data_IF_574444974703
#
_entry.id   IF_574444974703
#
_cell.length_a   1.000
_cell.length_b   1.000
_cell.length_c   1.000
_cell.angle_alpha   90.00
_cell.angle_beta   90.00
_cell.angle_gamma   90.00
#
_symmetry.space_group_name_H-M   'P 1'
#
loop_
_entity.id
_entity.type
_entity.pdbx_description
1 polymer ?
#
# COMPACT_ATOMS: atom_id res chain seq x y z
N UNK A 1 76.89 13.30 41.27
CA UNK A 1 75.40 12.70 40.99
C UNK A 1 74.57 13.69 40.47
N UNK A 2 73.74 14.03 39.79
CA UNK A 2 73.57 15.04 38.88
C UNK A 2 71.89 14.72 39.51
N UNK A 3 71.81 16.80 39.77
CA UNK A 3 70.35 16.91 39.86
C UNK A 3 69.47 16.99 38.39
N UNK A 4 68.08 16.51 39.06
CA UNK A 4 67.22 16.21 37.97
C UNK A 4 66.20 18.00 37.91
N UNK A 5 66.25 18.14 36.76
CA UNK A 5 65.71 19.54 35.81
C UNK A 5 64.30 19.05 35.66
N UNK A 6 63.55 19.32 36.76
CA UNK A 6 61.84 19.39 36.46
C UNK A 6 61.70 20.58 35.33
N UNK A 7 60.84 19.98 34.41
CA UNK A 7 60.45 20.68 33.38
C UNK A 7 59.02 21.18 34.04
N UNK A 8 58.54 22.53 33.65
CA UNK A 8 57.59 23.12 34.23
C UNK A 8 56.05 22.56 33.67
N UNK A 9 55.16 21.99 34.40
CA UNK A 9 53.79 21.72 33.56
C UNK A 9 53.11 22.38 32.85
N UNK A 10 52.43 22.19 31.77
CA UNK A 10 52.00 23.57 31.23
C UNK A 10 50.41 22.77 30.57
N UNK A 11 49.49 22.81 31.75
CA UNK A 11 48.04 22.54 31.34
C UNK A 11 47.45 23.23 30.07
N UNK A 12 46.98 21.91 29.73
CA UNK A 12 46.53 22.14 28.53
C UNK A 12 44.99 23.58 28.22
N UNK A 13 45.50 24.77 28.28
CA UNK A 13 44.62 25.73 28.57
C UNK A 13 43.53 25.24 27.40
N UNK A 14 41.92 24.82 27.87
CA UNK A 14 41.31 25.06 27.29
C UNK A 14 40.99 26.41 26.41
N UNK A 15 39.95 26.18 25.52
CA UNK A 15 39.87 27.99 23.97
C UNK A 15 39.40 28.98 24.54
N UNK A 16 39.47 28.98 25.54
CA UNK A 16 39.11 30.76 26.25
C UNK A 16 40.39 31.05 26.98
N UNK A 17 41.20 31.52 26.62
CA UNK A 17 42.62 32.00 26.70
C UNK A 17 43.46 32.54 25.83
N UNK A 18 43.00 34.03 25.10
CA UNK A 18 43.21 34.80 23.89
C UNK A 18 43.31 36.14 23.94
N UNK A 19 43.15 37.02 25.10
CA UNK A 19 43.30 38.41 24.23
C UNK A 19 44.67 38.17 23.91
N UNK A 20 45.03 38.77 22.71
CA UNK A 20 45.40 38.60 21.59
C UNK A 20 45.36 38.99 20.20
N UNK A 21 45.20 40.01 19.29
CA UNK A 21 45.46 40.77 18.01
C UNK A 21 45.88 39.66 17.21
N UNK A 22 45.35 38.62 16.90
CA UNK A 22 45.33 37.57 15.21
C UNK A 22 44.77 37.03 15.33
N UNK A 23 43.75 37.42 14.67
CA UNK A 23 42.52 36.14 14.13
C UNK A 23 43.41 35.34 13.09
N UNK A 24 43.39 33.96 13.20
CA UNK A 24 43.37 32.70 12.46
C UNK A 24 42.26 32.20 11.68
N UNK A 25 42.15 31.86 10.62
CA UNK A 25 40.88 31.12 10.28
C UNK A 25 40.72 30.39 10.87
N UNK A 26 39.13 30.72 11.86
CA UNK A 26 38.35 29.90 12.39
C UNK A 26 38.15 28.47 11.83
N UNK A 27 38.79 27.41 11.92
CA UNK A 27 38.02 26.27 11.83
C UNK A 27 36.53 26.11 12.21
N UNK A 28 35.78 25.90 10.59
CA UNK A 28 34.64 25.79 10.85
C UNK A 28 33.56 24.54 12.29
N UNK A 29 33.33 24.86 13.30
CA UNK A 29 32.75 23.98 14.14
C UNK A 29 31.76 23.33 13.54
N UNK A 30 31.80 22.10 14.33
CA UNK A 30 30.66 21.49 14.02
C UNK A 30 29.52 21.42 13.45
N UNK A 31 28.59 22.54 14.47
CA UNK A 31 27.67 23.06 14.17
C UNK A 31 27.81 23.81 12.80
N UNK A 32 28.93 24.52 12.37
CA UNK A 32 29.19 25.18 11.33
C UNK A 32 28.53 24.50 10.05
N UNK A 33 29.26 22.97 10.22
CA UNK A 33 29.25 21.79 9.29
C UNK A 33 28.28 21.17 9.12
N UNK A 34 27.18 21.19 10.29
CA UNK A 34 25.94 20.78 10.07
C UNK A 34 24.99 21.88 9.17
N UNK A 35 25.29 23.31 9.64
CA UNK A 35 24.29 24.32 8.69
C UNK A 35 25.00 23.95 7.38
N UNK A 36 25.82 24.06 7.32
CA UNK A 36 26.43 23.78 5.60
C UNK A 36 25.99 22.93 4.71
N UNK A 37 25.59 21.52 5.54
CA UNK A 37 25.20 20.52 4.68
C UNK A 37 23.51 20.73 4.94
N UNK A 38 22.85 21.78 5.43
CA UNK A 38 21.28 21.86 5.40
C UNK A 38 20.82 22.22 3.64
N UNK A 39 19.72 21.53 3.04
CA UNK A 39 19.63 22.53 2.01
C UNK A 39 19.49 23.92 2.00
N UNK A 40 19.79 25.04 1.34
CA UNK A 40 19.40 26.01 1.22
C UNK A 40 17.65 26.39 1.39
N UNK A 41 17.45 27.49 2.43
CA UNK A 41 15.88 27.89 3.07
C UNK A 41 15.53 29.05 2.14
N UNK A 42 14.77 28.04 0.90
CA UNK A 42 14.02 29.09 -0.34
C UNK A 42 13.39 29.78 1.00
N UNK A 43 13.09 31.57 0.80
CA UNK A 43 11.64 32.28 1.27
C UNK A 43 10.60 31.73 0.72
N UNK A 44 9.69 31.36 1.58
CA UNK A 44 7.73 31.09 1.08
C UNK A 44 7.34 30.01 0.98
N UNK A 45 8.63 28.81 1.38
CA UNK A 45 8.58 27.51 1.94
C UNK A 45 7.99 26.45 0.83
N UNK A 46 7.81 26.39 -0.68
CA UNK A 46 7.44 25.68 -1.29
C UNK A 46 9.30 25.36 -1.70
N UNK A 47 9.54 23.75 -1.87
CA UNK A 47 10.39 23.35 -2.26
C UNK A 47 10.70 23.43 -3.85
N UNK A 48 11.38 23.57 -4.55
CA UNK A 48 11.22 23.62 -5.74
C UNK A 48 11.05 22.53 -6.35
N UNK A 49 10.02 22.62 -7.44
CA UNK A 49 9.48 21.23 -7.98
C UNK A 49 11.02 20.83 -9.30
N UNK A 50 11.71 21.60 -9.45
CA UNK A 50 13.14 20.80 -9.93
C UNK A 50 14.05 20.29 -8.69
N UNK A 51 14.21 20.57 -7.45
CA UNK A 51 14.44 19.54 -6.37
C UNK A 51 13.64 18.14 -5.90
N UNK A 52 12.74 18.51 -6.45
CA UNK A 52 12.04 17.04 -6.33
C UNK A 52 12.41 16.06 -7.81
N UNK A 53 13.00 14.69 -7.20
CA UNK A 53 13.42 13.92 -8.03
C UNK A 53 12.08 13.70 -9.33
N UNK A 54 12.12 13.61 -10.72
CA UNK A 54 11.46 13.23 -11.46
C UNK A 54 10.62 12.15 -11.30
N UNK A 55 8.77 12.68 -10.86
CA UNK A 55 8.43 11.84 -9.55
C UNK A 55 7.63 10.74 -10.79
N UNK A 56 8.36 10.02 -12.24
CA UNK A 56 8.32 9.56 -13.21
C UNK A 56 9.55 8.08 -13.44
N UNK A 57 10.26 8.58 -12.64
CA UNK A 57 11.70 7.90 -13.26
C UNK A 57 11.82 6.47 -12.02
N UNK A 58 11.45 6.50 -11.21
CA UNK A 58 11.46 5.68 -9.97
C UNK A 58 11.27 4.59 -10.16
N UNK A 59 11.73 3.41 -10.89
CA UNK A 59 11.24 1.94 -10.73
C UNK A 59 10.17 1.61 -9.75
N UNK A 60 10.44 2.20 -8.72
CA UNK A 60 9.19 1.85 -7.67
C UNK A 60 7.83 2.23 -8.46
N UNK A 61 7.71 3.51 -8.91
CA UNK A 61 6.22 4.11 -9.28
C UNK A 61 6.12 3.44 -10.84
N UNK A 62 7.04 2.76 -11.51
CA UNK A 62 6.47 1.62 -12.57
C UNK A 62 5.68 0.50 -12.26
N UNK A 63 6.49 -0.23 -11.10
CA UNK A 63 6.00 -1.74 -10.26
C UNK A 63 4.73 -1.04 -9.76
N UNK A 64 4.73 0.55 -9.07
CA UNK A 64 3.16 0.32 -8.86
C UNK A 64 1.68 0.18 -10.00
N UNK A 65 2.30 0.92 -11.18
CA UNK A 65 1.31 0.77 -11.87
C UNK A 65 0.81 -0.16 -12.57
N UNK A 66 2.25 -1.17 -13.06
CA UNK A 66 2.03 -2.57 -13.47
C UNK A 66 1.02 -3.00 -12.60
N UNK A 67 1.01 -3.31 -11.10
CA UNK A 67 0.46 -3.96 -10.65
C UNK A 67 -1.03 -3.25 -10.00
N UNK A 68 -1.20 -2.20 -10.21
CA UNK A 68 -2.55 -1.22 -10.43
C UNK A 68 -3.25 -1.78 -11.52
N UNK A 69 -2.85 -1.67 -12.86
CA UNK A 69 -3.20 -2.22 -13.94
C UNK A 69 -3.69 -3.74 -14.23
N UNK A 70 -2.46 -4.52 -13.28
CA UNK A 70 -2.92 -6.12 -12.78
C UNK A 70 -4.17 -5.79 -12.44
N UNK A 71 -4.02 -4.92 -11.53
CA UNK A 71 -5.41 -5.59 -10.48
C UNK A 71 -6.80 -4.82 -11.33
N UNK A 72 -6.83 -3.61 -12.08
CA UNK A 72 -7.98 -3.42 -12.53
C UNK A 72 -8.35 -4.97 -13.82
N UNK A 73 -7.39 -5.28 -14.56
CA UNK A 73 -7.56 -6.84 -15.23
C UNK A 73 -8.57 -7.73 -13.98
N UNK A 74 -7.65 -8.41 -13.28
CA UNK A 74 -8.37 -8.88 -11.88
C UNK A 74 -9.65 -8.54 -11.35
N UNK A 75 -9.81 -7.64 -11.50
CA UNK A 75 -11.27 -7.10 -10.93
C UNK A 75 -12.54 -7.07 -12.23
N UNK A 76 -11.36 -6.84 -13.34
CA UNK A 76 -12.75 -7.24 -14.56
C UNK A 76 -13.05 -8.23 -14.79
N UNK A 77 -11.70 -9.72 -14.94
CA UNK A 77 -11.99 -10.59 -15.00
C UNK A 77 -12.78 -11.15 -13.96
N UNK A 78 -13.33 -11.22 -12.76
CA UNK A 78 -13.51 -11.24 -11.61
C UNK A 78 -15.42 -10.82 -11.89
N UNK A 79 -15.47 -9.60 -12.72
CA UNK A 79 -17.13 -9.22 -12.55
C UNK A 79 -17.47 -10.08 -13.48
N UNK A 80 -16.73 -10.47 -14.90
CA UNK A 80 -17.52 -11.16 -15.77
C UNK A 80 -17.69 -12.16 -15.55
N UNK A 81 -17.05 -12.96 -14.76
CA UNK A 81 -17.17 -14.21 -14.46
C UNK A 81 -18.28 -14.17 -13.35
N UNK A 82 -18.44 -13.36 -12.69
CA UNK A 82 -19.81 -12.97 -11.33
C UNK A 82 -20.75 -12.72 -12.44
N UNK A 83 -20.61 -11.89 -13.53
CA UNK A 83 -21.99 -11.37 -14.23
C UNK A 83 -22.99 -12.85 -14.97
N UNK A 84 -21.44 -13.66 -15.67
CA UNK A 84 -21.59 -14.63 -16.27
C UNK A 84 -22.35 -15.95 -15.06
N UNK A 85 -22.01 -15.70 -14.10
CA UNK A 85 -22.65 -17.30 -13.11
C UNK A 85 -23.74 -16.61 -12.39
N UNK A 86 -24.33 -15.04 -12.35
CA UNK A 86 -25.51 -15.08 -12.13
C UNK A 86 -26.71 -15.54 -13.39
N UNK A 87 -26.29 -14.83 -14.33
CA UNK A 87 -27.20 -15.36 -15.68
C UNK A 87 -27.40 -17.31 -15.20
N UNK A 88 -26.50 -17.50 -15.02
CA UNK A 88 -26.38 -19.32 -15.45
C UNK A 88 -27.47 -18.98 -14.38
N UNK A 89 -27.49 -18.85 -12.91
CA UNK A 89 -27.96 -18.72 -11.72
C UNK A 89 -30.09 -18.38 -11.54
N UNK A 90 -29.57 -17.43 -12.31
CA UNK A 90 -31.28 -17.19 -12.54
C UNK A 90 -32.16 -18.16 -13.84
N UNK A 91 -31.20 -18.81 -14.91
CA UNK A 91 -31.97 -20.18 -15.56
C UNK A 91 -32.03 -20.97 -14.73
N UNK A 92 -31.17 -21.49 -14.37
CA UNK A 92 -31.19 -22.66 -13.23
C UNK A 92 -32.28 -22.82 -12.31
N UNK A 93 -32.51 -21.19 -11.51
CA UNK A 93 -34.02 -20.88 -10.53
C UNK A 93 -34.95 -21.73 -11.47
N UNK A 94 -35.41 -21.21 -12.63
CA UNK A 94 -36.27 -20.81 -13.66
C UNK A 94 -36.65 -22.57 -14.33
N UNK A 95 -35.46 -23.37 -14.31
CA UNK A 95 -35.46 -24.64 -14.98
C UNK A 95 -35.77 -25.46 -13.39
N UNK A 96 -35.32 -25.34 -12.26
CA UNK A 96 -35.90 -25.84 -10.95
C UNK A 96 -37.40 -25.81 -10.58
N UNK A 97 -37.95 -24.56 -10.56
CA UNK A 97 -39.20 -23.88 -10.76
C UNK A 97 -40.00 -25.10 -11.69
N UNK A 98 -39.75 -25.03 -12.71
CA UNK A 98 -40.32 -25.31 -13.59
C UNK A 98 -40.23 -27.41 -13.45
N UNK A 99 -38.84 -27.76 -13.42
CA UNK A 99 -39.21 -29.41 -12.51
C UNK A 99 -40.08 -29.95 -11.29
N UNK A 100 -39.89 -28.30 -10.55
CA UNK A 100 -40.88 -28.54 -9.35
C UNK A 100 -42.39 -28.90 -9.86
N UNK A 101 -43.17 -27.59 -10.33
CA UNK A 101 -44.32 -28.35 -11.45
C UNK A 101 -44.61 -29.82 -11.79
N UNK A 102 -43.76 -29.91 -12.57
CA UNK A 102 -43.35 -31.10 -13.42
C UNK A 102 -43.94 -32.53 -12.70
N UNK A 103 -42.86 -32.09 -11.06
CA UNK A 103 -42.50 -33.49 -9.96
C UNK A 103 -44.20 -33.25 -9.77
N UNK A 104 -44.75 -32.33 -8.89
CA UNK A 104 -46.22 -31.94 -8.38
C UNK A 104 -47.43 -32.87 -9.29
N UNK A 105 -47.17 -32.02 -10.36
CA UNK A 105 -47.75 -32.83 -11.37
C UNK A 105 -48.06 -34.23 -11.73
N UNK A 106 -46.63 -34.99 -11.79
CA UNK A 106 -46.77 -36.36 -11.65
C UNK A 106 -47.22 -37.31 -10.51
N UNK A 107 -46.91 -36.70 -9.38
CA UNK A 107 -47.35 -37.08 -8.35
C UNK A 107 -48.71 -37.01 -7.92
N UNK A 108 -49.49 -36.00 -8.46
CA UNK A 108 -50.73 -35.56 -8.56
C UNK A 108 -51.25 -37.22 -9.34
N UNK A 109 -50.81 -36.91 -10.24
CA UNK A 109 -51.32 -38.04 -11.12
C UNK A 109 -50.82 -39.42 -11.07
N UNK A 110 -49.79 -39.67 -10.02
CA UNK A 110 -49.88 -41.55 -9.37
C UNK A 110 -50.65 -41.38 -8.76
N UNK A 111 -51.07 -40.10 -7.65
CA UNK A 111 -52.00 -40.46 -6.48
C UNK A 111 -53.52 -40.41 -6.81
N UNK A 112 -53.87 -39.81 -8.67
CA UNK A 112 -55.14 -39.89 -8.61
C UNK A 112 -55.05 -41.17 -9.43
N UNK A 113 -54.10 -42.04 -10.34
CA UNK A 113 -54.22 -43.34 -10.44
C UNK A 113 -53.93 -44.47 -9.63
N UNK A 114 -53.39 -44.30 -8.35
CA UNK A 114 -53.57 -45.44 -7.28
C UNK A 114 -54.88 -44.74 -6.42
N UNK A 115 -56.18 -44.24 -7.19
CA UNK A 115 -56.77 -44.17 -6.30
C UNK A 115 -57.59 -43.17 -5.14
N UNK A 116 -56.12 -42.53 -4.70
CA UNK A 116 -56.15 -41.72 -3.91
C UNK A 116 -56.74 -40.04 -4.16
N UNK A 117 -57.20 -40.26 -5.37
CA UNK A 117 -57.65 -39.00 -5.86
C UNK A 117 -58.96 -38.53 -5.32
N UNK A 118 -59.63 -36.93 -5.23
CA UNK A 118 -60.94 -36.82 -4.12
C UNK A 118 -61.93 -36.91 -5.80
N UNK A 119 -62.55 -37.72 -5.95
CA UNK A 119 -63.65 -37.91 -7.11
C UNK A 119 -63.18 -39.79 -7.02
N UNK A 120 -63.76 -40.64 -6.62
CA UNK A 120 -63.58 -42.26 -6.19
C UNK A 120 -63.82 -42.96 -7.83
N UNK A 121 -63.28 -43.88 -7.83
CA UNK A 121 -63.21 -44.63 -8.79
C UNK A 121 -62.99 -44.47 -10.17
N UNK A 122 -62.05 -44.09 -11.14
CA UNK A 122 -61.67 -44.57 -12.57
C UNK A 122 -61.28 -45.73 -13.17
N UNK A 123 -62.43 -46.87 -13.20
CA UNK A 123 -62.76 -48.03 -14.01
C UNK A 123 -62.45 -49.21 -13.35
#
# INVERSE_FOLDING_TARGET
SPAVLSKPFNPPTGPSGGLGMTIPPQRPSFAQGLLNTMPPIIPGGKIDPSALAPHESDPHNRKLREEEERLREELKIKQDRLRKSLIIWDRLEREAKAFELKSDLSERSLKNIAGEGVGGAAF
#
